data_IF_165479617743
#
_entry.id   IF_165479617743
#
_cell.length_a   1.000
_cell.length_b   1.000
_cell.length_c   1.000
_cell.angle_alpha   90.00
_cell.angle_beta   90.00
_cell.angle_gamma   90.00
#
_symmetry.space_group_name_H-M   'P 1'
#
loop_
_entity.id
_entity.type
_entity.pdbx_description
1 polymer ?
#
# COMPACT_ATOMS: atom_id res chain seq x y z
N UNK A 1 19.19 67.36 -2.11
CA UNK A 1 20.56 67.11 -2.40
C UNK A 1 20.65 65.57 -3.13
N UNK A 2 21.11 65.40 -4.39
CA UNK A 2 20.59 64.29 -5.51
C UNK A 2 22.10 63.56 -5.34
N UNK A 3 21.37 61.75 -4.87
CA UNK A 3 22.79 60.99 -4.57
C UNK A 3 23.78 61.47 -5.53
N UNK A 4 25.07 61.20 -5.56
CA UNK A 4 26.28 61.26 -5.98
C UNK A 4 26.14 60.09 -7.39
N UNK A 5 26.96 60.58 -8.82
CA UNK A 5 26.77 59.16 -9.51
C UNK A 5 27.76 57.86 -9.25
N UNK A 6 29.06 58.51 -8.27
CA UNK A 6 29.63 57.49 -7.59
C UNK A 6 28.94 56.77 -6.62
N UNK A 7 28.37 57.23 -5.58
CA UNK A 7 27.25 56.47 -4.99
C UNK A 7 26.06 55.60 -5.37
N UNK A 8 25.63 55.74 -6.91
CA UNK A 8 24.74 54.66 -7.42
C UNK A 8 25.71 54.01 -8.41
N UNK A 9 26.77 53.69 -8.68
CA UNK A 9 27.28 52.74 -9.23
C UNK A 9 28.05 51.83 -8.06
N UNK A 10 28.35 52.63 -6.97
CA UNK A 10 28.66 51.16 -5.91
C UNK A 10 27.49 50.54 -5.34
N UNK A 11 25.92 51.34 -5.35
CA UNK A 11 24.98 50.45 -4.75
C UNK A 11 24.43 49.52 -6.08
N UNK A 12 24.87 49.67 -7.07
CA UNK A 12 24.22 48.91 -8.36
C UNK A 12 25.66 47.71 -8.10
N UNK A 13 27.05 47.84 -8.08
CA UNK A 13 27.83 46.89 -7.85
C UNK A 13 27.75 46.01 -6.82
N UNK A 14 27.32 46.08 -5.68
CA UNK A 14 26.93 45.60 -4.18
C UNK A 14 25.77 44.74 -4.77
N UNK A 15 24.72 45.12 -5.48
CA UNK A 15 23.54 44.40 -5.35
C UNK A 15 23.34 43.46 -6.54
N UNK A 16 24.06 43.49 -7.84
CA UNK A 16 24.76 42.58 -8.98
C UNK A 16 25.73 41.45 -7.90
N UNK A 17 26.49 41.73 -7.27
CA UNK A 17 27.48 40.63 -6.26
C UNK A 17 26.22 40.01 -5.47
N UNK A 18 25.52 40.82 -4.74
CA UNK A 18 24.72 40.27 -3.88
C UNK A 18 23.51 39.20 -4.71
N UNK A 19 23.03 39.86 -5.62
CA UNK A 19 22.53 38.58 -7.01
C UNK A 19 22.91 37.38 -6.81
N UNK A 20 24.46 37.59 -7.57
CA UNK A 20 24.88 36.75 -8.04
C UNK A 20 25.49 35.75 -6.85
N UNK A 21 25.57 36.16 -5.47
CA UNK A 21 25.89 35.24 -4.59
C UNK A 21 24.42 34.32 -3.79
N UNK A 22 23.17 35.19 -4.12
CA UNK A 22 22.26 34.64 -3.56
C UNK A 22 21.63 33.57 -4.72
N UNK A 23 22.23 33.25 -6.17
CA UNK A 23 21.80 32.59 -7.28
C UNK A 23 22.78 31.56 -6.28
N UNK A 24 23.73 31.46 -6.06
CA UNK A 24 24.77 30.31 -5.57
C UNK A 24 24.66 29.58 -5.13
N UNK A 25 23.82 30.04 -3.66
CA UNK A 25 23.36 29.75 -2.18
C UNK A 25 22.03 28.93 -2.50
N UNK A 26 21.13 29.29 -3.53
CA UNK A 26 19.73 28.77 -3.81
C UNK A 26 20.09 27.31 -4.80
N UNK A 27 21.01 27.56 -5.36
CA UNK A 27 21.03 26.35 -6.13
C UNK A 27 21.91 25.14 -5.34
N UNK A 28 22.72 25.31 -4.41
CA UNK A 28 23.65 24.77 -2.87
C UNK A 28 21.96 23.88 -2.58
N UNK A 29 21.34 25.19 -2.18
CA UNK A 29 20.27 24.60 -0.94
C UNK A 29 19.43 23.70 -1.90
N UNK A 30 18.71 24.06 -2.91
CA UNK A 30 18.31 22.59 -4.12
C UNK A 30 18.77 21.60 -4.05
N UNK A 31 20.12 21.51 -4.40
CA UNK A 31 21.55 20.03 -4.49
C UNK A 31 21.10 19.78 -2.87
N UNK A 32 21.06 20.64 -1.92
CA UNK A 32 21.35 19.45 -0.85
C UNK A 32 20.08 18.89 -0.38
N UNK A 33 18.52 20.14 -0.83
CA UNK A 33 17.39 19.45 -0.49
C UNK A 33 17.03 18.47 -1.48
N UNK A 34 17.40 17.95 -2.66
CA UNK A 34 17.48 16.89 -3.74
C UNK A 34 18.00 15.88 -3.02
N UNK A 35 19.26 15.93 -2.35
CA UNK A 35 19.98 14.71 -1.91
C UNK A 35 19.36 14.40 -0.75
N UNK A 36 19.18 15.13 0.12
CA UNK A 36 18.32 15.13 1.37
C UNK A 36 16.55 14.35 1.14
N UNK A 37 15.81 14.58 0.01
CA UNK A 37 14.68 14.26 0.11
C UNK A 37 15.19 12.61 -0.91
N UNK A 38 16.34 12.26 -1.39
CA UNK A 38 16.93 11.23 -1.74
C UNK A 38 17.03 10.22 -0.61
N UNK A 39 17.73 10.66 0.17
CA UNK A 39 17.44 9.69 1.61
C UNK A 39 16.48 9.62 2.42
N UNK A 40 15.96 10.66 2.75
CA UNK A 40 14.58 10.42 3.27
C UNK A 40 13.38 9.83 2.41
N UNK A 41 13.87 9.11 1.33
CA UNK A 41 12.62 8.42 0.47
C UNK A 41 12.33 7.11 1.17
N UNK A 42 10.94 7.06 1.62
CA UNK A 42 10.92 5.84 2.38
C UNK A 42 10.94 4.51 1.46
N UNK A 43 11.13 4.68 0.05
CA UNK A 43 11.36 3.59 -0.27
C UNK A 43 13.10 3.01 -0.39
N UNK A 44 14.25 4.01 -0.53
CA UNK A 44 15.15 3.88 0.19
C UNK A 44 15.40 3.19 1.82
N UNK A 45 14.61 4.09 2.89
CA UNK A 45 14.20 3.53 3.91
C UNK A 45 13.42 1.94 4.24
N UNK A 46 12.97 1.99 3.31
CA UNK A 46 11.99 0.26 3.21
C UNK A 46 13.14 -0.50 2.53
N UNK A 47 14.02 -0.56 1.30
CA UNK A 47 14.65 -1.32 1.36
C UNK A 47 15.98 -1.88 2.30
N UNK A 48 16.39 -1.20 3.15
CA UNK A 48 16.92 -1.46 3.83
C UNK A 48 16.45 -1.93 5.22
N UNK A 49 15.07 -1.67 5.47
CA UNK A 49 14.30 -2.27 6.80
C UNK A 49 13.94 -4.11 5.98
N UNK A 50 13.52 -3.45 4.86
CA UNK A 50 12.78 -4.93 4.16
C UNK A 50 13.94 -6.08 4.17
N UNK A 51 15.36 -5.75 3.87
CA UNK A 51 16.59 -6.48 3.93
C UNK A 51 16.88 -7.00 5.48
N UNK A 52 17.33 -6.17 6.10
CA UNK A 52 17.38 -6.47 7.64
C UNK A 52 16.20 -7.57 8.22
N UNK A 53 15.25 -7.14 8.50
CA UNK A 53 13.92 -8.07 8.72
C UNK A 53 13.70 -9.18 7.69
N UNK A 54 14.69 -9.33 6.55
CA UNK A 54 14.12 -10.25 5.94
C UNK A 54 15.45 -11.29 6.51
N UNK A 55 16.18 -10.75 6.90
CA UNK A 55 17.21 -12.39 7.56
C UNK A 55 16.66 -12.69 8.92
N UNK A 56 15.85 -12.13 9.39
CA UNK A 56 15.31 -13.27 10.78
C UNK A 56 13.82 -13.90 10.74
N UNK A 57 13.90 -15.49 10.58
CA UNK A 57 12.83 -16.12 10.01
C UNK A 57 11.66 -15.75 10.55
N UNK A 58 11.44 -15.41 12.07
CA UNK A 58 10.53 -14.95 12.36
C UNK A 58 9.44 -13.96 11.88
N UNK A 59 10.35 -12.87 11.42
CA UNK A 59 9.72 -11.62 10.92
C UNK A 59 9.27 -12.03 9.66
N UNK A 60 10.14 -12.58 8.85
CA UNK A 60 8.97 -13.49 7.78
C UNK A 60 7.96 -13.98 7.28
N UNK A 61 7.73 -14.94 8.91
CA UNK A 61 7.08 -16.12 9.13
C UNK A 61 5.61 -14.88 8.71
N UNK A 62 5.73 -13.76 9.90
CA UNK A 62 4.70 -12.66 10.13
C UNK A 62 4.26 -12.25 9.51
N UNK A 63 5.49 -11.25 8.19
CA UNK A 63 4.66 -10.88 7.06
C UNK A 63 4.23 -11.42 6.10
N UNK A 64 4.98 -13.11 6.19
CA UNK A 64 3.94 -13.60 5.20
C UNK A 64 2.45 -13.80 5.59
N UNK A 65 1.87 -13.96 6.64
CA UNK A 65 0.92 -14.39 7.29
C UNK A 65 0.30 -12.63 7.42
N UNK A 66 1.05 -11.98 7.51
CA UNK A 66 0.05 -10.82 7.32
C UNK A 66 -0.31 -10.16 5.72
N UNK A 67 0.47 -10.44 4.95
CA UNK A 67 0.07 -10.41 3.47
C UNK A 67 -0.97 -11.48 3.55
N UNK A 68 -1.09 -12.50 3.66
CA UNK A 68 -2.01 -13.71 3.65
C UNK A 68 -3.11 -13.33 3.77
N UNK A 69 -3.44 -12.83 5.40
CA UNK A 69 -4.83 -11.93 6.16
C UNK A 69 -5.25 -10.61 5.38
N UNK A 70 -3.94 -9.67 5.03
CA UNK A 70 -4.73 -8.79 4.17
C UNK A 70 -5.21 -9.49 2.83
N UNK A 71 -4.56 -9.71 1.83
CA UNK A 71 -5.07 -10.81 0.47
C UNK A 71 -6.54 -11.36 0.87
N UNK A 72 -5.84 -12.25 1.90
CA UNK A 72 -7.23 -13.16 1.94
C UNK A 72 -8.58 -12.48 2.49
N UNK A 73 -8.28 -11.13 3.19
CA UNK A 73 -9.17 -10.63 3.91
C UNK A 73 -10.07 -10.29 3.35
N UNK A 74 -9.17 -9.34 2.04
CA UNK A 74 -9.72 -8.27 0.72
C UNK A 74 -10.37 -9.15 -0.39
N UNK A 75 -10.01 -10.18 -0.57
CA UNK A 75 -10.39 -11.39 -1.42
C UNK A 75 -11.97 -12.00 -1.06
N UNK A 76 -11.54 -12.74 0.14
CA UNK A 76 -13.03 -12.43 1.20
C UNK A 76 -14.24 -11.71 1.23
N UNK A 77 -13.94 -10.22 1.70
CA UNK A 77 -15.09 -9.43 1.58
C UNK A 77 -15.32 -9.48 0.21
N UNK A 78 -14.57 -9.23 -1.21
CA UNK A 78 -14.79 -8.94 -2.36
C UNK A 78 -15.85 -10.37 -2.69
N UNK A 79 -15.29 -11.42 -2.24
CA UNK A 79 -16.12 -12.47 -3.16
C UNK A 79 -17.92 -12.86 -2.09
N UNK A 80 -17.43 -12.05 -0.91
CA UNK A 80 -18.73 -12.23 0.21
C UNK A 80 -19.41 -11.30 -0.08
N UNK A 81 -18.94 -10.03 -0.15
CA UNK A 81 -19.78 -8.56 0.28
C UNK A 81 -19.35 -8.02 -0.98
N UNK A 82 -18.90 -7.99 -1.82
CA UNK A 82 -18.48 -7.30 -3.44
C UNK A 82 -19.95 -8.26 -4.03
N UNK A 83 -20.03 -7.08 -5.16
CA UNK A 83 -20.84 -7.00 -6.61
C UNK A 83 -20.13 -7.92 -7.66
N UNK A 84 -20.13 -8.82 -6.81
CA UNK A 84 -19.31 -10.17 -7.67
C UNK A 84 -20.31 -11.03 -8.02
N UNK A 85 -21.05 -10.65 -9.35
CA UNK A 85 -21.73 -11.62 -10.48
C UNK A 85 -21.85 -12.95 -9.78
N UNK A 86 -23.26 -12.93 -8.96
CA UNK A 86 -23.87 -14.52 -8.65
C UNK A 86 -23.06 -15.80 -8.94
N UNK A 87 -22.31 -15.95 -10.07
CA UNK A 87 -21.53 -17.58 -10.15
C UNK A 87 -20.57 -18.08 -8.38
N UNK A 88 -20.50 -17.27 -7.58
CA UNK A 88 -19.66 -18.04 -6.63
C UNK A 88 -20.92 -18.32 -5.66
N UNK A 89 -21.78 -17.09 -5.51
CA UNK A 89 -22.84 -17.26 -4.21
C UNK A 89 -23.76 -18.30 -5.22
N UNK A 90 -23.72 -18.66 -6.20
CA UNK A 90 -25.16 -19.89 -6.52
C UNK A 90 -23.60 -21.31 -6.46
N UNK A 91 -22.60 -21.44 -6.74
CA UNK A 91 -21.85 -22.19 -6.66
C UNK A 91 -21.49 -22.76 -5.10
N UNK A 92 -21.85 -21.82 -4.54
CA UNK A 92 -21.80 -22.16 -2.72
C UNK A 92 -23.43 -22.26 -2.16
N UNK A 93 -24.43 -22.09 -3.08
CA UNK A 93 -25.50 -22.41 -2.74
C UNK A 93 -25.63 -23.88 -3.25
N UNK A 94 -25.59 -24.27 -4.07
CA UNK A 94 -25.76 -25.39 -4.86
C UNK A 94 -24.91 -26.43 -4.15
N UNK A 95 -24.04 -26.25 -3.67
CA UNK A 95 -22.82 -27.34 -3.05
C UNK A 95 -23.41 -27.44 -1.22
N UNK A 96 -24.34 -26.27 -0.90
CA UNK A 96 -24.64 -26.65 0.54
C UNK A 96 -26.04 -27.35 0.05
N UNK A 97 -26.73 -26.64 -0.72
CA UNK A 97 -28.12 -27.84 -1.58
C UNK A 97 -27.56 -29.27 -1.50
N UNK A 98 -26.94 -29.53 -2.40
CA UNK A 98 -26.52 -30.98 -2.40
C UNK A 98 -25.99 -31.78 -1.25
N UNK A 99 -25.24 -31.00 -0.40
CA UNK A 99 -24.94 -31.54 0.86
C UNK A 99 -25.85 -31.76 1.72
N UNK A 100 -27.07 -30.49 1.92
CA UNK A 100 -28.20 -31.28 2.73
C UNK A 100 -29.34 -31.97 1.79
N UNK A 101 -29.64 -32.14 1.12
CA UNK A 101 -30.26 -32.82 0.25
C UNK A 101 -30.18 -34.63 0.53
N UNK A 102 -28.54 -34.48 0.01
CA UNK A 102 -28.21 -35.57 0.35
C UNK A 102 -27.89 -36.40 1.91
N UNK A 103 -27.87 -35.76 2.97
CA UNK A 103 -27.92 -36.03 4.14
C UNK A 103 -29.44 -36.37 4.83
N UNK A 104 -30.72 -35.48 4.24
CA UNK A 104 -31.85 -35.70 4.49
C UNK A 104 -32.50 -36.89 3.51
N UNK A 105 -32.12 -37.20 2.46
CA UNK A 105 -32.01 -38.21 1.61
C UNK A 105 -31.78 -39.81 2.34
N UNK A 106 -30.67 -39.71 2.87
CA UNK A 106 -30.34 -40.66 3.26
C UNK A 106 -30.77 -40.95 4.42
N UNK A 107 -31.58 -40.19 5.28
CA UNK A 107 -32.15 -40.32 6.55
C UNK A 107 -33.52 -40.23 6.62
N UNK A 108 -34.04 -40.14 5.27
CA UNK A 108 -35.89 -39.93 5.33
C UNK A 108 -35.87 -41.31 4.17
N UNK A 109 -34.49 -42.10 3.58
CA UNK A 109 -34.63 -43.20 2.89
C UNK A 109 -34.70 -44.19 3.99
N UNK A 110 -33.88 -43.91 4.89
CA UNK A 110 -33.87 -45.16 6.15
C UNK A 110 -35.23 -45.18 6.77
N UNK A 111 -36.21 -44.35 6.63
CA UNK A 111 -37.24 -44.26 7.48
C UNK A 111 -38.80 -44.74 6.60
N UNK A 112 -38.64 -45.27 5.45
CA UNK A 112 -39.59 -45.89 4.34
C UNK A 112 -39.87 -47.12 4.68
N UNK A 113 -38.65 -47.63 5.15
CA UNK A 113 -38.41 -49.30 5.34
C UNK A 113 -39.52 -49.61 6.11
N UNK A 114 -39.71 -48.92 7.24
CA UNK A 114 -40.67 -49.63 8.33
C UNK A 114 -42.02 -49.15 8.19
N UNK A 115 -42.55 -48.88 7.30
CA UNK A 115 -44.16 -48.80 7.01
C UNK A 115 -45.14 -49.55 6.37
N UNK A 116 -43.86 -50.81 5.86
CA UNK A 116 -44.88 -51.89 5.25
C UNK A 116 -44.23 -53.15 5.87
N UNK A 117 -45.00 -53.37 7.53
CA UNK A 117 -45.23 -54.82 7.79
C UNK A 117 -46.74 -54.64 8.62
#
# INVERSE_FOLDING_TARGET
>A
MAPSKNQIQSLDKAISLLESQKRIEFIDLKNQFFKTREHFRPLNLLNETIKDFGESPVIKANLFETIISITGGYFSKKLIIGKSNSFIKNLLGYVLQFGVTNFISKKVSSDTDNQSK
#
